data_IF_997974109532
#
_entry.id   IF_997974109532
#
_cell.length_a   1.000
_cell.length_b   1.000
_cell.length_c   1.000
_cell.angle_alpha   90.00
_cell.angle_beta   90.00
_cell.angle_gamma   90.00
#
_symmetry.space_group_name_H-M   'P 1'
#
loop_
_entity.id
_entity.type
_entity.pdbx_description
1 polymer ?
#
# COMPACT_ATOMS: atom_id res chain seq x y z
N UNK A 1 3.18 12.93 -16.80
CA UNK A 1 1.96 12.20 -17.26
C UNK A 1 1.52 11.09 -15.68
N UNK A 2 0.48 11.81 -15.81
CA UNK A 2 -0.33 11.54 -14.31
C UNK A 2 -1.14 10.35 -14.74
N UNK A 3 -0.65 9.30 -14.46
CA UNK A 3 -1.83 7.77 -14.27
C UNK A 3 -2.96 8.12 -13.18
N UNK A 4 -3.92 8.42 -13.66
CA UNK A 4 -4.81 8.50 -13.14
C UNK A 4 -5.72 6.84 -12.62
N UNK A 5 -4.82 7.11 -11.26
CA UNK A 5 -5.35 5.71 -10.45
C UNK A 5 -6.60 5.73 -10.12
N UNK A 6 -7.60 6.98 -10.42
CA UNK A 6 -9.14 6.83 -10.37
C UNK A 6 -9.97 5.84 -10.71
N UNK A 7 -9.89 4.84 -10.27
CA UNK A 7 -11.06 3.62 -10.60
C UNK A 7 -11.83 2.70 -9.96
N UNK A 8 -10.55 2.82 -8.40
CA UNK A 8 -10.77 1.48 -7.88
C UNK A 8 -12.25 1.23 -6.54
N UNK A 9 -13.46 2.50 -7.00
CA UNK A 9 -14.21 1.81 -6.41
C UNK A 9 -15.07 0.76 -7.09
N UNK A 10 -15.57 -0.12 -8.15
CA UNK A 10 -16.32 -0.74 -9.33
C UNK A 10 -15.63 -2.06 -8.66
N UNK A 11 -14.67 -2.29 -7.93
CA UNK A 11 -14.35 -3.90 -7.49
C UNK A 11 -14.78 -4.59 -6.43
N UNK A 12 -16.05 -3.73 -5.74
CA UNK A 12 -15.77 -4.23 -4.34
C UNK A 12 -17.24 -5.17 -4.73
N UNK A 13 -17.80 -5.76 -6.16
CA UNK A 13 -18.74 -6.82 -6.20
C UNK A 13 -18.60 -7.53 -6.98
N UNK A 14 -17.83 -8.98 -6.94
CA UNK A 14 -17.85 -9.93 -7.43
C UNK A 14 -16.67 -10.65 -7.63
N UNK A 15 -16.79 -11.72 -6.61
CA UNK A 15 -15.82 -13.02 -6.77
C UNK A 15 -15.83 -13.72 -4.85
N UNK A 16 -16.47 -14.11 -4.69
CA UNK A 16 -15.72 -15.79 -4.92
C UNK A 16 -14.96 -16.83 -4.24
N UNK A 17 -15.46 -17.45 -3.08
CA UNK A 17 -14.35 -18.35 -3.04
C UNK A 17 -13.15 -18.96 -2.91
N UNK A 18 -12.12 -17.95 -2.14
CA UNK A 18 -11.06 -19.02 -1.99
C UNK A 18 -9.73 -18.55 -2.64
N UNK A 19 -9.19 -17.53 -3.62
CA UNK A 19 -8.38 -17.29 -3.80
C UNK A 19 -7.46 -16.51 -2.84
N UNK A 20 -6.92 -16.89 -1.73
CA UNK A 20 -6.74 -16.24 -0.70
C UNK A 20 -4.85 -16.02 -0.72
N UNK A 21 -4.71 -15.73 -2.19
CA UNK A 21 -3.40 -14.98 -2.08
C UNK A 21 -2.40 -14.39 -1.03
N UNK A 22 -2.05 -14.39 -0.26
CA UNK A 22 -1.70 -13.07 0.41
C UNK A 22 -0.93 -12.01 -0.12
N UNK A 23 -0.97 -10.90 0.59
CA UNK A 23 -0.31 -9.44 -0.53
C UNK A 23 1.09 -9.63 -0.53
N UNK A 24 1.28 -9.51 -1.83
CA UNK A 24 3.03 -9.60 -2.32
C UNK A 24 3.29 -8.49 -2.36
N UNK A 25 4.61 -8.37 -2.15
CA UNK A 25 5.27 -7.31 -2.93
C UNK A 25 6.19 -7.25 -3.89
N UNK A 26 6.27 -5.70 -4.46
CA UNK A 26 7.36 -6.12 -5.79
C UNK A 26 8.11 -5.21 -6.21
N UNK A 27 9.02 -5.11 -6.68
CA UNK A 27 10.14 -4.40 -7.00
C UNK A 27 10.20 -3.77 -8.28
N UNK A 28 9.71 -2.70 -8.76
CA UNK A 28 9.22 -1.98 -10.03
C UNK A 28 10.38 -0.52 -9.85
N UNK A 29 10.12 0.27 -11.13
CA UNK A 29 10.96 1.15 -11.00
C UNK A 29 9.67 2.39 -11.39
N UNK A 30 10.00 3.41 -10.19
CA UNK A 30 8.98 4.58 -10.63
C UNK A 30 8.71 5.20 -11.68
N UNK A 31 7.88 6.01 -12.23
CA UNK A 31 7.75 6.99 -13.70
C UNK A 31 9.58 8.08 -13.49
N UNK A 32 9.89 7.89 -12.33
CA UNK A 32 11.27 8.85 -12.13
C UNK A 32 12.28 7.71 -12.67
N UNK A 33 12.37 6.48 -12.91
CA UNK A 33 13.44 5.59 -13.17
C UNK A 33 14.00 5.38 -11.96
N UNK A 34 13.34 5.21 -10.72
CA UNK A 34 14.09 4.73 -9.55
C UNK A 34 13.29 3.79 -8.77
N UNK A 35 13.98 3.22 -8.11
CA UNK A 35 13.22 1.76 -7.61
C UNK A 35 12.35 1.61 -6.67
N UNK A 36 11.25 1.08 -5.92
CA UNK A 36 10.23 1.18 -5.23
C UNK A 36 9.64 0.06 -4.65
N UNK A 37 8.91 0.08 -3.75
CA UNK A 37 7.96 -1.11 -3.31
C UNK A 37 6.88 -1.24 -3.91
N UNK A 38 6.18 -2.03 -3.99
CA UNK A 38 4.52 -2.05 -4.74
C UNK A 38 3.72 -2.95 -3.85
N UNK A 39 2.66 -3.16 -2.80
CA UNK A 39 2.13 -4.06 -2.30
C UNK A 39 0.51 -4.37 -3.15
N UNK A 40 0.68 -5.05 -3.76
CA UNK A 40 -0.83 -6.46 -3.69
C UNK A 40 -1.73 -6.88 -3.26
N UNK A 41 -2.55 -6.36 -3.01
CA UNK A 41 -3.43 -7.50 -2.30
C UNK A 41 -4.20 -8.68 -3.02
N UNK A 42 -4.25 -9.66 -2.18
CA UNK A 42 -5.47 -10.90 -3.03
C UNK A 42 -6.02 -9.97 -4.40
N UNK A 43 -5.95 -10.70 -5.59
CA UNK A 43 -6.68 -10.00 -6.65
C UNK A 43 -5.62 -9.40 -7.71
N UNK A 44 -4.63 -9.08 -7.19
CA UNK A 44 -3.36 -7.78 -7.64
C UNK A 44 -3.92 -6.40 -7.64
N UNK A 45 -4.56 -6.28 -6.84
CA UNK A 45 -5.23 -4.67 -6.67
C UNK A 45 -4.01 -4.25 -5.81
N UNK A 46 -2.85 -2.71 -6.43
CA UNK A 46 -2.27 -1.70 -5.67
C UNK A 46 -2.77 -1.41 -4.12
N UNK A 47 -1.89 -1.85 -3.36
CA UNK A 47 -2.85 -1.20 -2.09
C UNK A 47 -2.42 -0.29 -1.39
N UNK A 48 -0.94 -0.56 -1.51
CA UNK A 48 0.21 0.24 -1.05
C UNK A 48 1.62 0.35 -2.29
N UNK A 49 2.39 1.50 -1.52
CA UNK A 49 3.65 1.23 -2.01
C UNK A 49 4.69 2.20 -0.97
N UNK A 50 5.95 2.23 -1.35
CA UNK A 50 6.97 2.84 -0.46
C UNK A 50 6.55 4.48 -0.22
N UNK A 51 5.86 5.12 -0.86
CA UNK A 51 5.45 6.64 -0.56
C UNK A 51 6.57 7.35 -1.70
N UNK A 52 7.95 6.91 -2.06
CA UNK A 52 9.07 7.55 -2.54
C UNK A 52 9.68 6.62 -2.98
N UNK A 53 10.48 7.01 -4.58
CA UNK A 53 11.84 6.47 -5.01
C UNK A 53 12.59 5.71 -3.98
N UNK A 54 13.72 5.54 -4.31
CA UNK A 54 14.30 4.39 -3.13
C UNK A 54 15.60 4.02 -3.75
N UNK A 55 16.88 4.40 -3.36
CA UNK A 55 18.00 4.04 -3.76
C UNK A 55 18.69 3.00 -4.52
N UNK A 56 18.14 2.02 -4.49
CA UNK A 56 18.11 0.52 -5.12
C UNK A 56 17.40 -0.13 -4.84
N UNK A 57 17.16 -1.09 -6.17
CA UNK A 57 16.42 -2.59 -6.04
C UNK A 57 16.54 -3.32 -4.40
N UNK A 58 17.78 -3.39 -4.09
CA UNK A 58 17.85 -3.66 -2.64
C UNK A 58 17.17 -3.05 -1.48
N UNK A 59 17.63 -1.88 -1.89
CA UNK A 59 17.12 -0.68 -0.80
C UNK A 59 15.40 -0.99 -0.73
N UNK A 60 14.86 -1.29 -1.79
CA UNK A 60 13.53 -0.93 -1.81
C UNK A 60 12.88 -2.48 -1.44
N UNK A 61 13.96 -4.02 -1.37
CA UNK A 61 13.17 -4.64 -0.70
C UNK A 61 13.42 -5.06 0.75
N UNK A 62 14.99 -4.55 1.31
CA UNK A 62 14.54 -4.29 2.57
C UNK A 62 13.49 -3.10 3.02
N UNK A 63 13.00 -2.22 2.46
CA UNK A 63 12.12 -0.92 3.05
C UNK A 63 10.68 -2.14 2.86
N UNK A 64 10.70 -3.15 2.05
CA UNK A 64 9.59 -3.66 1.81
C UNK A 64 9.32 -4.61 3.36
N UNK A 65 10.51 -5.33 3.37
CA UNK A 65 10.36 -6.26 4.67
C UNK A 65 11.08 -5.42 5.54
N UNK A 66 10.98 -4.05 6.01
CA UNK A 66 11.09 -3.45 7.03
C UNK A 66 9.35 -3.00 7.42
N UNK A 67 8.86 -2.77 6.31
CA UNK A 67 7.54 -2.10 6.07
C UNK A 67 6.64 -3.48 6.85
N UNK A 68 6.80 -4.48 6.34
CA UNK A 68 6.26 -5.97 6.84
C UNK A 68 6.47 -6.14 8.44
N UNK A 69 7.34 -6.18 8.83
CA UNK A 69 7.99 -6.69 10.35
C UNK A 69 7.60 -5.70 11.62
N UNK A 70 7.24 -4.07 10.42
CA UNK A 70 6.96 -2.91 11.60
C UNK A 70 5.79 -2.54 11.16
N UNK A 71 4.56 -3.25 10.41
CA UNK A 71 3.48 -2.74 10.17
C UNK A 71 2.60 -2.45 11.39
N UNK A 72 2.15 -3.33 12.35
CA UNK A 72 1.69 -3.02 13.15
C UNK A 72 2.26 -2.03 14.41
N UNK A 73 3.23 -1.75 14.19
CA UNK A 73 4.05 -0.66 15.21
C UNK A 73 3.97 0.34 14.29
N UNK A 74 3.56 0.68 13.14
CA UNK A 74 3.72 2.02 12.31
C UNK A 74 2.53 2.88 12.78
N UNK A 75 2.66 3.85 12.80
CA UNK A 75 1.74 4.77 13.07
C UNK A 75 1.26 5.09 11.57
N UNK A 76 -0.36 4.84 11.50
CA UNK A 76 -1.18 5.00 10.05
C UNK A 76 -2.03 6.60 10.97
N UNK A 77 -2.10 7.19 9.61
CA UNK A 77 -2.65 8.97 9.24
C UNK A 77 -3.51 8.64 8.00
N UNK A 78 -4.41 8.95 8.26
CA UNK A 78 -5.76 9.45 7.22
C UNK A 78 -5.50 10.87 6.98
N UNK A 79 -5.18 11.27 5.65
CA UNK A 79 -5.27 12.55 5.37
C UNK A 79 -6.21 12.91 4.02
N UNK A 80 -6.74 13.97 3.87
CA UNK A 80 -7.01 14.72 2.50
C UNK A 80 -6.00 15.35 1.38
N UNK A 81 -6.06 15.19 0.32
CA UNK A 81 -5.19 14.95 -0.57
C UNK A 81 -5.58 15.89 -1.49
N UNK A 82 -4.81 16.99 -1.92
CA UNK A 82 -4.92 18.37 -2.80
C UNK A 82 -6.31 18.16 -3.64
N UNK A 83 -6.76 17.09 -4.07
CA UNK A 83 -7.74 17.05 -5.06
C UNK A 83 -9.19 16.27 -4.46
N UNK A 84 -9.06 16.74 -2.85
CA UNK A 84 -10.48 16.59 -1.80
C UNK A 84 -10.44 14.82 -1.48
N UNK A 85 -9.56 14.25 -1.58
CA UNK A 85 -10.27 12.54 -1.93
C UNK A 85 -9.02 12.43 -0.63
N UNK A 86 -9.75 10.77 0.13
CA UNK A 86 -8.98 10.53 1.57
C UNK A 86 -7.82 9.65 1.18
N UNK A 87 -6.51 9.73 1.62
CA UNK A 87 -5.63 8.65 1.51
C UNK A 87 -4.96 8.31 3.07
N UNK A 88 -4.37 7.40 3.13
CA UNK A 88 -3.63 7.02 4.19
C UNK A 88 -2.53 6.66 3.63
N UNK A 89 -1.34 6.95 4.52
CA UNK A 89 0.15 6.93 4.83
C UNK A 89 0.81 6.55 6.29
N UNK A 90 1.59 5.53 6.23
CA UNK A 90 2.40 5.38 7.17
C UNK A 90 3.86 5.35 7.50
N UNK A 91 3.76 5.75 8.69
CA UNK A 91 5.09 6.62 9.47
C UNK A 91 5.55 5.61 10.27
N UNK A 92 7.12 5.21 9.90
CA UNK A 92 7.93 4.30 11.28
C UNK A 92 9.48 5.81 11.92
N UNK A 93 8.78 6.22 12.92
CA UNK A 93 9.01 7.40 13.79
C UNK A 93 9.05 8.26 13.02
N UNK A 94 9.68 9.30 11.98
CA UNK A 94 9.57 10.19 11.31
C UNK A 94 9.88 10.27 9.60
N UNK A 95 9.74 9.48 9.78
CA UNK A 95 10.12 8.59 8.13
C UNK A 95 9.17 8.08 7.54
N UNK A 96 8.27 8.32 6.48
CA UNK A 96 7.08 8.08 5.76
C UNK A 96 7.48 6.39 5.04
N UNK A 97 7.20 5.52 5.47
CA UNK A 97 7.67 3.78 5.17
C UNK A 97 6.30 3.37 4.10
N UNK A 98 5.39 3.75 3.93
CA UNK A 98 4.07 3.43 3.12
C UNK A 98 3.02 4.51 2.92
N UNK A 99 2.47 4.75 1.46
CA UNK A 99 1.59 5.26 1.14
C UNK A 99 0.21 4.72 0.63
N UNK A 100 -0.94 5.32 0.50
CA UNK A 100 -2.06 4.27 -0.52
C UNK A 100 -1.64 4.36 -1.82
N UNK A 101 -2.17 3.06 -2.50
CA UNK A 101 -2.17 3.18 -3.96
C UNK A 101 -3.43 3.63 -4.34
N UNK A 102 -4.29 3.56 -3.79
CA UNK A 102 -5.88 4.15 -3.54
C UNK A 102 -6.60 5.83 -3.08
N UNK A 103 -7.46 6.37 -3.86
CA UNK A 103 -8.23 7.47 -2.78
C UNK A 103 -9.20 6.77 -2.71
N UNK A 104 -9.83 7.41 -1.37
CA UNK A 104 -10.99 6.48 -1.40
C UNK A 104 -12.31 8.00 -0.98
N UNK A 105 -13.53 7.73 -1.14
CA UNK A 105 -14.07 8.65 -0.90
C UNK A 105 -15.20 9.53 0.20
N UNK A 106 -14.31 8.21 1.30
CA UNK A 106 -14.71 8.72 2.52
C UNK A 106 -13.42 8.40 3.83
N UNK A 107 -13.35 9.20 4.84
CA UNK A 107 -12.52 8.96 5.77
C UNK A 107 -12.27 7.51 6.50
N UNK A 108 -13.48 6.76 6.73
CA UNK A 108 -13.75 5.38 6.97
C UNK A 108 -13.10 4.51 6.02
N UNK A 109 -13.68 4.26 4.67
CA UNK A 109 -13.24 3.78 3.99
C UNK A 109 -11.69 3.93 3.64
N UNK A 110 -10.48 4.98 3.65
CA UNK A 110 -9.82 5.08 3.64
C UNK A 110 -8.71 4.15 5.55
N UNK A 111 -9.37 4.41 6.52
CA UNK A 111 -9.03 4.16 7.95
C UNK A 111 -8.98 2.57 7.46
N UNK A 112 -10.33 1.92 7.36
CA UNK A 112 -10.21 0.70 6.91
C UNK A 112 -9.50 -0.31 6.07
N UNK A 113 -8.88 0.41 5.00
CA UNK A 113 -7.89 0.05 4.08
C UNK A 113 -6.56 0.05 5.20
N UNK A 114 -6.41 1.23 5.78
CA UNK A 114 -5.17 1.29 6.41
C UNK A 114 -4.70 0.17 7.26
N UNK A 115 -6.18 -0.28 7.93
CA UNK A 115 -5.99 -1.38 9.16
C UNK A 115 -6.04 -2.55 8.63
N UNK A 116 -6.37 -3.16 6.95
CA UNK A 116 -6.26 -3.74 6.30
C UNK A 116 -5.15 -4.10 5.74
N UNK A 117 -4.13 -3.26 5.58
CA UNK A 117 -2.51 -2.91 5.45
C UNK A 117 -1.67 -3.69 6.56
N UNK A 118 -2.22 -2.79 7.40
CA UNK A 118 -1.86 -2.98 8.87
C UNK A 118 -1.52 -4.58 9.64
N UNK A 119 -2.88 -5.33 9.36
CA UNK A 119 -3.27 -6.63 9.73
C UNK A 119 -2.70 -7.46 8.65
N UNK A 120 -2.72 -7.33 7.39
CA UNK A 120 -3.04 -8.47 6.42
C UNK A 120 -1.46 -8.65 6.20
N UNK A 121 -0.39 -7.25 6.49
CA UNK A 121 0.87 -8.01 5.76
C UNK A 121 1.35 -8.86 7.38
N UNK A 122 0.83 -8.42 8.57
CA UNK A 122 1.72 -9.08 9.62
C UNK A 122 0.91 -10.55 9.34
N UNK A 123 -0.03 -11.45 8.58
CA UNK A 123 -0.97 -12.71 9.10
C UNK A 123 0.19 -13.32 7.53
N UNK A 124 0.79 -12.54 6.78
CA UNK A 124 1.59 -13.12 5.73
C UNK A 124 2.92 -14.26 6.08
N UNK A 125 2.40 -15.00 6.93
CA UNK A 125 3.03 -16.17 7.49
C UNK A 125 3.43 -17.38 6.37
N UNK A 126 4.35 -17.96 6.06
CA UNK A 126 4.60 -19.37 6.16
C UNK A 126 4.03 -19.50 4.60
N UNK A 127 4.91 -20.39 4.03
CA UNK A 127 5.60 -21.60 3.11
C UNK A 127 6.94 -21.81 3.38
#
# INVERSE_FOLDING_TARGET
MSTTMGRAQDARAQGDGRSTRPPAFTIMNTLAGRPAWWLHAAGGYLVAWSGAPLDSDDAAREAAEAFRARAEESRFEVYVDAGGKFRWRAWSRAVRVAESGEWFVSRSEAARAADEVRLGVAVSEGL
#
